data_IF_615584815791
#
_entry.id   IF_615584815791
#
_cell.length_a   1.000
_cell.length_b   1.000
_cell.length_c   1.000
_cell.angle_alpha   90.00
_cell.angle_beta   90.00
_cell.angle_gamma   90.00
#
_symmetry.space_group_name_H-M   'P 1'
#
loop_
_entity.id
_entity.type
_entity.pdbx_description
1 polymer ?
#
# COMPACT_ATOMS: atom_id res chain seq x y z
N UNK A 1 13.25 51.73 25.64
CA UNK A 1 14.06 51.87 23.99
C UNK A 1 14.59 50.84 24.11
N UNK A 2 15.76 49.97 24.97
CA UNK A 2 16.45 49.04 24.32
C UNK A 2 15.70 47.38 24.31
N UNK A 3 14.82 46.99 24.94
CA UNK A 3 14.15 46.10 24.51
C UNK A 3 14.23 46.06 23.48
N UNK A 4 13.15 46.79 22.80
CA UNK A 4 13.39 46.11 21.60
C UNK A 4 13.83 46.52 20.56
N UNK A 5 15.26 47.26 20.63
CA UNK A 5 16.31 46.90 19.67
C UNK A 5 16.85 45.89 20.28
N UNK A 6 17.00 45.16 21.19
CA UNK A 6 17.69 43.95 21.54
C UNK A 6 17.19 42.88 20.76
N UNK A 7 15.74 42.84 20.95
CA UNK A 7 14.90 41.92 19.82
C UNK A 7 15.07 42.20 18.63
N UNK A 8 15.03 43.50 17.97
CA UNK A 8 15.42 43.55 16.28
C UNK A 8 16.80 43.31 15.95
N UNK A 9 17.94 43.12 16.81
CA UNK A 9 18.83 42.52 16.84
C UNK A 9 19.37 41.07 16.84
N UNK A 10 18.21 40.14 17.78
CA UNK A 10 18.25 38.83 17.65
C UNK A 10 17.92 38.13 16.22
N UNK A 11 16.92 38.52 16.04
CA UNK A 11 16.22 38.81 14.42
C UNK A 11 16.85 38.80 13.80
N UNK A 12 17.34 39.82 13.71
CA UNK A 12 18.08 40.13 12.23
C UNK A 12 19.74 39.86 12.30
N UNK A 13 20.14 38.86 13.08
CA UNK A 13 21.36 37.95 13.71
C UNK A 13 21.67 37.33 12.40
N UNK A 14 22.56 37.72 11.71
CA UNK A 14 23.37 36.85 10.21
C UNK A 14 23.31 35.79 10.28
N UNK A 15 23.93 34.90 11.74
CA UNK A 15 24.25 33.73 12.28
C UNK A 15 23.34 32.99 12.38
N UNK A 16 22.32 33.34 13.07
CA UNK A 16 20.97 32.80 13.35
C UNK A 16 20.43 32.23 12.10
N UNK A 17 20.29 33.57 11.19
CA UNK A 17 19.65 33.39 9.73
C UNK A 17 19.94 31.94 8.96
N UNK A 18 21.29 32.11 8.97
CA UNK A 18 22.54 31.31 8.30
C UNK A 18 21.90 29.88 9.07
N UNK A 19 21.97 29.80 10.03
CA UNK A 19 21.52 28.15 11.61
C UNK A 19 19.96 27.55 10.96
N UNK A 20 19.24 28.70 10.93
CA UNK A 20 17.78 28.43 10.42
C UNK A 20 17.77 27.65 8.92
N UNK A 21 18.37 28.59 7.94
CA UNK A 21 18.22 27.73 6.71
C UNK A 21 19.05 26.31 6.32
N UNK A 22 20.50 26.62 7.27
CA UNK A 22 21.01 25.10 7.35
C UNK A 22 19.83 23.80 7.64
N UNK A 23 19.34 24.36 9.25
CA UNK A 23 18.37 23.38 10.06
C UNK A 23 17.49 23.21 8.86
N UNK A 24 16.79 23.68 8.15
CA UNK A 24 15.10 23.72 7.10
C UNK A 24 16.14 22.72 5.92
N UNK A 25 17.47 23.14 5.59
CA UNK A 25 17.66 22.30 4.31
C UNK A 25 18.22 20.82 4.76
N UNK A 26 18.91 20.40 6.13
CA UNK A 26 19.15 19.51 6.67
C UNK A 26 18.11 18.07 6.99
N UNK A 27 17.01 19.35 7.14
CA UNK A 27 15.38 18.84 7.45
C UNK A 27 14.51 18.04 6.52
N UNK A 28 14.95 19.14 5.35
CA UNK A 28 14.51 18.59 3.76
C UNK A 28 15.19 17.30 3.26
N UNK A 29 16.76 17.37 3.29
CA UNK A 29 17.43 16.39 2.53
C UNK A 29 17.42 14.90 3.40
N UNK A 30 16.98 15.04 5.04
CA UNK A 30 16.69 13.76 5.41
C UNK A 30 15.56 13.41 5.47
N UNK A 31 13.88 14.56 5.37
CA UNK A 31 12.74 13.71 4.50
C UNK A 31 12.96 13.17 3.12
N UNK A 32 13.54 13.52 2.44
CA UNK A 32 13.96 13.03 1.02
C UNK A 32 14.66 11.90 1.40
N UNK A 33 15.76 11.63 1.91
CA UNK A 33 16.32 10.50 2.06
C UNK A 33 15.13 9.21 2.67
N UNK A 34 14.45 9.41 3.73
CA UNK A 34 13.60 8.69 4.21
C UNK A 34 12.56 8.60 3.44
N UNK A 35 11.86 9.12 2.89
CA UNK A 35 11.36 8.72 1.53
C UNK A 35 12.00 7.63 0.40
N UNK A 36 12.83 8.00 0.09
CA UNK A 36 14.22 7.23 -0.92
C UNK A 36 13.83 5.76 -0.40
N UNK A 37 14.55 5.87 1.17
CA UNK A 37 14.27 4.76 1.43
C UNK A 37 13.48 3.81 1.48
N UNK A 38 12.07 4.40 2.47
CA UNK A 38 10.69 4.19 2.24
C UNK A 38 10.23 3.41 1.00
N UNK A 39 10.68 4.23 -0.61
CA UNK A 39 10.47 3.69 -1.46
C UNK A 39 11.53 2.25 -2.08
N UNK A 40 12.75 2.32 -1.31
CA UNK A 40 13.35 1.49 -1.81
C UNK A 40 12.76 0.15 -1.22
N UNK A 41 12.66 0.28 0.31
CA UNK A 41 12.16 -1.04 1.15
C UNK A 41 10.90 -1.58 0.22
N UNK A 42 9.84 -0.59 0.25
CA UNK A 42 8.98 -0.95 -0.76
C UNK A 42 8.76 -1.69 -2.02
N UNK A 43 9.63 -1.59 -2.70
CA UNK A 43 10.35 -2.66 -4.30
C UNK A 43 10.78 -3.88 -4.00
N UNK A 44 11.56 -3.90 -2.52
CA UNK A 44 11.98 -4.92 -2.69
C UNK A 44 11.37 -6.14 -1.66
N UNK A 45 10.02 -5.22 -0.92
CA UNK A 45 8.86 -6.63 -0.15
C UNK A 45 7.90 -6.82 -1.14
N UNK A 46 7.66 -6.00 -2.70
CA UNK A 46 6.74 -6.79 -3.33
C UNK A 46 6.61 -8.58 -4.19
N UNK A 47 6.04 -8.96 -3.32
CA UNK A 47 5.79 -10.61 -3.50
C UNK A 47 4.66 -10.92 -4.37
N UNK A 48 5.09 -11.39 -5.66
CA UNK A 48 3.95 -11.37 -6.78
C UNK A 48 3.61 -13.00 -7.11
N UNK A 49 4.26 -13.86 -6.14
CA UNK A 49 3.76 -15.38 -6.63
C UNK A 49 2.81 -15.57 -6.00
N UNK A 50 1.84 -15.39 -6.71
CA UNK A 50 0.40 -15.82 -6.50
C UNK A 50 -0.03 -16.90 -7.73
N UNK A 51 -1.39 -18.10 -7.14
CA UNK A 51 -1.83 -18.86 -8.39
C UNK A 51 -2.98 -17.93 -8.29
N UNK A 52 -3.47 -18.01 -9.31
CA UNK A 52 -5.22 -18.09 -9.31
C UNK A 52 -6.18 -19.03 -10.14
N UNK A 53 -7.46 -19.55 -9.86
CA UNK A 53 -8.31 -19.63 -11.13
C UNK A 53 -8.74 -19.06 -12.04
N UNK A 54 -9.26 -19.19 -13.37
CA UNK A 54 -9.71 -18.09 -13.98
C UNK A 54 -10.98 -17.88 -13.86
N UNK A 55 -11.78 -18.44 -12.54
CA UNK A 55 -13.22 -18.27 -12.37
C UNK A 55 -14.11 -18.86 -13.21
N UNK A 56 -15.28 -19.11 -13.50
CA UNK A 56 -16.22 -19.62 -14.54
C UNK A 56 -17.28 -18.78 -13.99
N UNK A 57 -18.19 -18.46 -14.84
CA UNK A 57 -19.31 -18.36 -15.88
C UNK A 57 -18.96 -16.53 -16.09
N UNK A 58 -19.96 -15.71 -16.61
CA UNK A 58 -19.57 -14.25 -17.01
C UNK A 58 -18.98 -13.36 -16.18
N UNK A 59 -19.13 -13.58 -14.69
CA UNK A 59 -18.83 -12.26 -13.99
C UNK A 59 -17.47 -12.89 -13.35
N UNK A 60 -16.75 -13.49 -13.51
CA UNK A 60 -15.09 -14.31 -13.20
C UNK A 60 -14.22 -14.66 -13.97
N UNK A 61 -15.07 -15.11 -15.39
CA UNK A 61 -14.20 -16.17 -16.34
C UNK A 61 -13.22 -14.77 -16.76
N UNK A 62 -11.95 -15.05 -16.33
CA UNK A 62 -10.78 -14.33 -16.53
C UNK A 62 -10.58 -13.03 -16.01
N UNK A 63 -10.99 -12.50 -15.36
CA UNK A 63 -11.32 -11.34 -14.52
C UNK A 63 -9.99 -11.10 -13.78
N UNK A 64 -9.47 -11.90 -13.26
CA UNK A 64 -8.12 -11.21 -12.28
C UNK A 64 -6.90 -11.42 -13.51
N UNK A 65 -6.13 -10.04 -13.18
CA UNK A 65 -4.80 -10.20 -14.27
C UNK A 65 -3.66 -10.45 -13.63
N UNK A 66 -3.46 -9.72 -12.47
CA UNK A 66 -2.52 -10.08 -11.48
C UNK A 66 -2.51 -9.66 -9.68
N UNK A 67 -1.99 -10.78 -9.31
CA UNK A 67 -2.02 -10.60 -7.91
C UNK A 67 -0.84 -10.28 -6.95
N UNK A 68 -0.57 -9.83 -6.15
CA UNK A 68 0.89 -9.03 -5.69
C UNK A 68 0.80 -8.37 -3.89
N UNK A 69 1.45 -8.88 -2.91
CA UNK A 69 1.66 -7.75 -1.79
C UNK A 69 2.94 -6.91 -1.34
N UNK A 70 2.87 -6.13 -0.65
CA UNK A 70 3.90 -4.93 -0.63
C UNK A 70 4.69 -5.48 0.55
N UNK A 71 3.97 -6.57 1.54
CA UNK A 71 4.56 -7.12 2.72
C UNK A 71 3.53 -6.30 4.00
N UNK A 72 2.44 -5.70 3.64
CA UNK A 72 1.24 -5.14 4.48
C UNK A 72 -0.10 -5.13 3.62
N UNK A 73 -0.11 -4.77 2.31
CA UNK A 73 -1.31 -5.16 1.55
C UNK A 73 -1.14 -5.65 0.71
N UNK A 74 -2.52 -6.65 0.31
CA UNK A 74 -2.79 -7.37 -0.73
C UNK A 74 -3.11 -6.55 -1.86
N UNK A 75 -3.01 -6.82 -3.04
CA UNK A 75 -3.28 -5.78 -4.42
C UNK A 75 -3.98 -7.41 -5.37
N UNK A 76 -4.86 -6.42 -5.90
CA UNK A 76 -5.83 -7.81 -7.05
C UNK A 76 -6.42 -6.96 -7.86
N UNK A 77 -5.63 -6.98 -8.90
CA UNK A 77 -6.06 -6.42 -10.21
C UNK A 77 -6.90 -7.12 -11.00
N UNK A 78 -8.07 -6.15 -12.10
CA UNK A 78 -9.12 -6.98 -12.84
C UNK A 78 -8.63 -6.45 -14.06
N UNK A 79 -8.45 -7.47 -14.82
CA UNK A 79 -8.95 -6.74 -16.31
C UNK A 79 -9.65 -6.27 -16.64
N UNK A 80 -11.22 -6.71 -16.65
CA UNK A 80 -12.48 -5.71 -16.84
C UNK A 80 -13.51 -5.73 -15.70
N UNK A 81 -13.22 -4.28 -14.43
CA UNK A 81 -13.72 -4.51 -14.18
C UNK A 81 -15.70 -4.10 -14.06
N UNK A 82 -15.65 -4.04 -14.97
CA UNK A 82 -17.80 -3.57 -15.89
C UNK A 82 -17.82 -4.89 -15.51
N UNK A 83 -17.29 -5.57 -14.74
CA UNK A 83 -18.62 -6.98 -14.16
C UNK A 83 -18.93 -7.14 -12.95
N UNK A 84 -18.70 -6.52 -12.20
CA UNK A 84 -19.30 -5.85 -10.95
C UNK A 84 -18.24 -6.07 -9.63
N UNK A 85 -18.47 -5.67 -8.58
CA UNK A 85 -17.84 -5.60 -7.60
C UNK A 85 -17.99 -6.68 -6.54
N UNK A 86 -16.89 -7.54 -6.56
CA UNK A 86 -16.58 -8.87 -5.83
C UNK A 86 -16.08 -8.43 -4.30
N UNK A 87 -17.00 -9.43 -3.47
CA UNK A 87 -16.65 -9.08 -1.89
C UNK A 87 -15.39 -10.25 -1.66
N UNK A 88 -14.23 -9.53 -1.57
CA UNK A 88 -12.93 -10.49 -0.67
C UNK A 88 -13.34 -11.10 0.81
N UNK A 89 -12.77 -12.64 0.57
CA UNK A 89 -12.73 -13.66 1.43
C UNK A 89 -11.70 -14.34 1.97
N UNK A 90 -11.48 -14.45 2.78
CA UNK A 90 -10.34 -15.11 3.80
C UNK A 90 -10.45 -16.20 4.77
N UNK A 91 -9.62 -17.01 5.78
CA UNK A 91 -9.95 -17.77 6.34
C UNK A 91 -9.42 -17.16 7.64
N UNK A 92 -9.80 -16.52 8.84
CA UNK A 92 -9.30 -15.71 10.11
C UNK A 92 -9.93 -16.74 11.10
N UNK A 93 -8.41 -17.20 11.62
CA UNK A 93 -9.12 -18.00 12.73
C UNK A 93 -9.70 -19.65 12.60
N UNK A 94 -9.73 -19.86 11.19
CA UNK A 94 -10.14 -21.34 10.82
C UNK A 94 -11.45 -20.93 10.35
N UNK A 95 -12.27 -19.17 10.46
CA UNK A 95 -13.62 -19.35 10.08
C UNK A 95 -13.27 -18.64 8.45
N UNK A 96 -14.66 -18.49 7.78
CA UNK A 96 -14.26 -17.48 6.00
C UNK A 96 -14.96 -15.88 6.73
N UNK A 97 -14.14 -15.09 6.42
CA UNK A 97 -14.41 -13.74 7.00
C UNK A 97 -13.94 -12.77 5.37
N UNK A 98 -15.08 -11.76 5.57
CA UNK A 98 -14.88 -10.61 4.32
C UNK A 98 -14.22 -10.01 4.88
N UNK A 99 -12.60 -9.79 4.49
CA UNK A 99 -11.80 -8.59 4.92
C UNK A 99 -11.69 -6.99 4.46
N UNK A 100 -11.59 -6.50 5.46
CA UNK A 100 -11.35 -4.93 5.13
C UNK A 100 -10.90 -4.54 3.19
N UNK A 101 -11.39 -4.52 2.55
CA UNK A 101 -11.26 -3.78 1.12
C UNK A 101 -11.67 -2.67 0.33
N UNK A 102 -10.50 -1.41 0.21
CA UNK A 102 -10.72 -0.68 -1.01
C UNK A 102 -10.87 -1.06 -2.27
N UNK A 103 -12.01 -0.61 -2.85
CA UNK A 103 -11.40 -0.73 -4.66
C UNK A 103 -11.00 0.46 -5.47
N UNK A 104 -10.05 0.54 -5.83
CA UNK A 104 -9.47 1.45 -6.42
C UNK A 104 -9.72 1.66 -8.22
N UNK A 105 -10.58 2.40 -8.51
CA UNK A 105 -11.75 2.60 -10.01
C UNK A 105 -10.51 2.93 -10.60
N UNK A 106 -9.02 3.76 -10.56
CA UNK A 106 -8.54 3.99 -11.46
C UNK A 106 -7.12 3.31 -11.67
N UNK A 107 -6.99 2.07 -10.89
CA UNK A 107 -6.82 0.89 -11.79
C UNK A 107 -7.40 -0.49 -11.84
N UNK A 108 -8.55 -0.56 -11.76
CA UNK A 108 -9.32 -1.63 -11.40
C UNK A 108 -8.72 -2.42 -10.53
N UNK A 109 -8.01 -2.13 -9.48
CA UNK A 109 -8.07 -3.30 -8.54
C UNK A 109 -8.45 -3.31 -7.00
N UNK A 110 -8.71 -4.29 -6.16
CA UNK A 110 -8.88 -4.07 -4.79
C UNK A 110 -7.40 -4.48 -4.05
N UNK A 111 -7.75 -3.30 -3.35
CA UNK A 111 -6.52 -3.25 -2.21
C UNK A 111 -6.79 -3.63 -0.83
N UNK A 112 -6.37 -5.11 -0.31
CA UNK A 112 -6.80 -5.52 0.83
C UNK A 112 -6.00 -4.88 2.11
N UNK A 113 -6.44 -5.12 3.75
CA UNK A 113 -5.65 -4.32 4.46
C UNK A 113 -4.79 -5.99 5.08
N UNK A 114 -3.65 -6.50 5.29
CA UNK A 114 -3.44 -7.73 5.42
C UNK A 114 -2.75 -8.51 4.52
N UNK A 115 -2.06 -9.41 4.82
CA UNK A 115 -1.27 -10.15 4.02
C UNK A 115 -2.09 -12.32 4.24
N UNK A 116 -2.67 -12.50 3.26
CA UNK A 116 -3.53 -14.10 3.79
C UNK A 116 -2.75 -15.15 2.75
N UNK A 117 -2.36 -16.18 3.60
CA UNK A 117 -2.49 -17.41 2.52
C UNK A 117 -3.22 -17.51 1.14
N UNK A 118 -4.50 -17.51 1.21
CA UNK A 118 -5.36 -17.35 0.53
C UNK A 118 -6.72 -16.54 0.54
N UNK A 119 -7.27 -15.82 -0.74
CA UNK A 119 -8.34 -15.31 -1.02
C UNK A 119 -9.68 -16.06 -1.99
N UNK A 120 -10.69 -16.07 -1.49
CA UNK A 120 -12.20 -15.92 -2.19
C UNK A 120 -12.36 -15.07 -2.86
N UNK A 121 -12.35 -14.51 -4.28
CA UNK A 121 -13.30 -13.43 -4.35
C UNK A 121 -14.55 -14.27 -5.02
N UNK A 122 -15.57 -13.60 -4.36
CA UNK A 122 -17.09 -14.25 -4.75
C UNK A 122 -17.92 -13.08 -4.84
N UNK A 123 -19.21 -13.33 -6.03
CA UNK A 123 -20.14 -12.61 -6.28
C UNK A 123 -21.09 -13.90 -6.83
N UNK A 124 -22.51 -13.72 -5.97
CA UNK A 124 -23.43 -14.85 -6.40
C UNK A 124 -22.56 -16.25 -6.24
N UNK A 125 -22.96 -16.64 -7.85
CA UNK A 125 -22.31 -18.16 -7.70
C UNK A 125 -20.64 -18.33 -8.30
N UNK A 126 -20.53 -17.22 -8.94
CA UNK A 126 -19.01 -16.86 -9.30
C UNK A 126 -17.81 -16.56 -7.89
N UNK A 127 -16.63 -17.84 -8.21
CA UNK A 127 -15.88 -17.51 -7.30
C UNK A 127 -14.54 -17.79 -8.41
N UNK A 128 -13.81 -17.12 -7.44
CA UNK A 128 -12.58 -16.92 -7.88
C UNK A 128 -11.53 -17.20 -6.47
N UNK A 129 -10.39 -18.29 -6.80
CA UNK A 129 -9.63 -18.57 -5.64
C UNK A 129 -8.05 -18.08 -5.88
N UNK A 130 -7.31 -17.68 -5.22
CA UNK A 130 -6.64 -17.29 -4.92
C UNK A 130 -5.39 -17.53 -4.14
N UNK A 131 -4.32 -18.46 -4.24
CA UNK A 131 -3.57 -18.74 -3.26
C UNK A 131 -1.92 -18.03 -3.34
N UNK A 132 -1.16 -17.48 -2.28
CA UNK A 132 -0.27 -17.20 -1.90
C UNK A 132 0.66 -18.73 -2.46
N UNK A 133 2.25 -18.59 -3.03
CA UNK A 133 2.46 -20.22 -3.78
C UNK A 133 3.46 -20.23 -2.24
N UNK A 134 3.81 -19.52 -1.63
CA UNK A 134 4.13 -19.83 -0.06
C UNK A 134 4.07 -18.67 0.86
N UNK A 135 4.42 -19.13 2.27
CA UNK A 135 4.44 -17.93 3.06
C UNK A 135 5.46 -16.83 3.37
N UNK A 136 6.58 -17.06 2.35
CA UNK A 136 7.15 -16.11 2.15
C UNK A 136 7.10 -14.30 2.82
N UNK A 137 7.55 -13.72 3.22
CA UNK A 137 7.56 -12.22 3.62
C UNK A 137 8.69 -12.13 3.77
N UNK A 138 8.92 -11.02 2.98
CA UNK A 138 10.11 -10.28 3.13
C UNK A 138 10.29 -8.95 3.91
N UNK A 139 8.88 -8.87 4.44
CA UNK A 139 8.39 -7.98 5.78
C UNK A 139 9.58 -7.63 6.55
N UNK A 140 9.70 -6.11 6.58
CA UNK A 140 10.08 -6.02 7.71
C UNK A 140 9.21 -5.85 9.03
N UNK A 141 9.48 -6.72 9.75
CA UNK A 141 9.25 -6.67 11.48
C UNK A 141 9.70 -5.14 12.07
#
# INVERSE_FOLDING_TARGET
MRFLEDFVRIVADPQLQQQLVELKRQADDDKRKAVMEALRRFRYHVYTRYNWDQGKGFAAQGLVSDVYDDGRFTYIRLHQPNRGLMSVETEVGEKTAIVPTKYDDTYGMYVVSGIYPSFTLRVDDARINIARADSTTHGEF
#
